data_IF_997834295829
#
_entry.id   IF_997834295829
#
_cell.length_a   1.000
_cell.length_b   1.000
_cell.length_c   1.000
_cell.angle_alpha   90.00
_cell.angle_beta   90.00
_cell.angle_gamma   90.00
#
_symmetry.space_group_name_H-M   'P 1'
#
loop_
_entity.id
_entity.type
_entity.pdbx_description
1 polymer ?
#
# COMPACT_ATOMS: atom_id res chain seq x y z
N UNK A 1 -4.67 -24.16 3.87
CA UNK A 1 -3.51 -23.20 3.79
C UNK A 1 -3.38 -22.05 3.95
N UNK A 2 -4.04 -21.46 5.14
CA UNK A 2 -3.38 -20.48 6.34
C UNK A 2 -2.83 -20.71 7.47
N UNK A 3 -3.00 -22.16 7.87
CA UNK A 3 -2.45 -22.61 9.32
C UNK A 3 -1.03 -22.53 8.53
N UNK A 4 -1.01 -23.16 6.92
CA UNK A 4 0.65 -23.48 6.40
C UNK A 4 1.40 -22.48 5.88
N UNK A 5 1.00 -21.30 5.65
CA UNK A 5 1.40 -19.95 5.21
C UNK A 5 1.71 -19.43 6.94
N UNK A 6 1.02 -19.31 7.88
CA UNK A 6 1.46 -19.38 8.70
C UNK A 6 2.36 -19.69 9.81
N UNK A 7 2.83 -21.34 9.54
CA UNK A 7 3.45 -21.48 10.04
C UNK A 7 5.02 -21.83 9.38
N UNK A 8 5.04 -21.78 7.95
CA UNK A 8 5.84 -21.39 6.97
C UNK A 8 6.59 -19.97 7.45
N UNK A 9 6.11 -19.03 7.95
CA UNK A 9 6.15 -17.65 8.04
C UNK A 9 6.70 -17.72 9.36
N UNK A 10 6.43 -18.25 10.73
CA UNK A 10 7.12 -18.44 11.84
C UNK A 10 8.21 -19.32 11.90
N UNK A 11 8.58 -20.31 10.72
CA UNK A 11 9.58 -21.04 10.99
C UNK A 11 11.07 -20.07 9.93
N UNK A 12 10.41 -19.50 9.14
CA UNK A 12 11.53 -18.01 8.53
C UNK A 12 11.99 -17.17 9.03
N UNK A 13 11.21 -17.07 10.45
CA UNK A 13 11.65 -15.62 10.71
C UNK A 13 12.15 -15.68 12.14
N UNK A 14 12.10 -16.70 12.72
CA UNK A 14 12.83 -16.90 14.25
C UNK A 14 13.71 -15.45 14.89
N UNK A 15 13.57 -14.54 15.31
CA UNK A 15 14.29 -14.09 16.24
C UNK A 15 14.40 -12.22 15.33
N UNK A 16 13.29 -11.97 14.20
CA UNK A 16 12.88 -10.72 13.93
C UNK A 16 11.89 -10.08 14.61
N UNK A 17 12.20 -8.74 15.14
CA UNK A 17 11.40 -7.96 16.02
C UNK A 17 10.24 -7.75 14.97
N UNK A 18 9.02 -7.69 15.03
CA UNK A 18 7.94 -7.30 14.18
C UNK A 18 7.14 -6.59 14.67
N UNK A 19 7.56 -5.50 15.81
CA UNK A 19 6.46 -4.94 15.80
C UNK A 19 6.56 -3.95 14.95
N UNK A 20 5.14 -3.19 14.74
CA UNK A 20 4.67 -2.25 13.94
C UNK A 20 3.88 -0.97 14.66
N UNK A 21 4.82 0.01 14.43
CA UNK A 21 4.43 1.67 14.71
C UNK A 21 2.73 1.78 14.17
N UNK A 22 1.74 1.69 15.16
CA UNK A 22 0.78 2.55 14.73
C UNK A 22 0.48 4.03 14.88
N UNK A 23 -0.06 4.42 13.92
CA UNK A 23 -0.68 5.88 13.81
C UNK A 23 -1.86 5.77 13.13
N UNK A 24 -2.59 6.00 14.23
CA UNK A 24 -4.05 5.87 14.15
C UNK A 24 -5.29 7.39 13.73
N UNK A 25 -4.80 7.74 12.73
CA UNK A 25 -5.67 8.96 12.69
C UNK A 25 -7.69 9.06 12.05
N UNK A 26 -8.02 7.65 12.43
CA UNK A 26 -9.09 7.28 11.70
C UNK A 26 -10.69 8.22 12.18
N UNK A 27 -9.97 8.65 13.70
CA UNK A 27 -11.45 9.54 14.05
C UNK A 27 -11.14 10.90 14.30
N UNK A 28 -10.03 11.28 13.24
CA UNK A 28 -9.56 12.79 13.44
C UNK A 28 -10.55 13.64 12.19
N UNK A 29 -10.43 14.93 11.95
CA UNK A 29 -10.50 15.01 10.51
C UNK A 29 -9.75 14.32 9.53
N UNK A 30 -10.50 14.62 8.59
CA UNK A 30 -10.21 14.38 7.23
C UNK A 30 -8.97 14.90 6.81
N UNK A 31 -7.99 13.88 6.14
CA UNK A 31 -6.03 14.83 5.93
C UNK A 31 -6.10 14.78 4.49
N UNK A 32 -5.40 16.25 4.26
CA UNK A 32 -5.37 16.34 3.14
C UNK A 32 -4.25 15.03 2.05
N UNK A 33 -4.39 14.91 1.18
CA UNK A 33 -4.07 13.99 0.65
C UNK A 33 -1.82 14.00 0.95
N UNK A 34 -1.76 14.86 0.15
CA UNK A 34 -0.24 15.54 -0.26
C UNK A 34 0.40 15.58 0.94
N UNK A 35 0.10 16.11 1.81
CA UNK A 35 0.33 16.29 3.06
C UNK A 35 1.04 14.71 3.54
N UNK A 36 -0.23 13.51 3.60
CA UNK A 36 0.18 12.21 3.81
C UNK A 36 1.02 11.78 3.08
N UNK A 37 1.33 12.00 1.72
CA UNK A 37 1.65 10.83 1.26
C UNK A 37 3.58 11.41 1.02
N UNK A 38 3.51 12.97 1.82
CA UNK A 38 5.38 13.38 1.87
C UNK A 38 5.76 13.03 3.29
N UNK A 39 4.85 12.50 4.21
CA UNK A 39 5.07 11.59 5.55
C UNK A 39 5.41 10.04 4.92
N UNK A 40 4.55 9.87 4.06
CA UNK A 40 5.19 8.50 4.00
C UNK A 40 6.50 8.54 3.21
N UNK A 41 7.05 9.27 1.91
CA UNK A 41 7.84 8.97 1.94
C UNK A 41 9.03 9.55 2.55
N UNK A 42 8.76 9.82 4.14
CA UNK A 42 9.47 10.27 4.86
C UNK A 42 10.17 9.08 5.77
N UNK A 43 9.33 8.44 5.94
CA UNK A 43 9.04 7.29 6.54
C UNK A 43 9.86 6.24 5.87
N UNK A 44 9.60 5.87 4.18
CA UNK A 44 10.44 5.06 3.03
C UNK A 44 11.55 5.62 3.08
N UNK A 45 12.08 7.00 3.22
CA UNK A 45 13.67 7.34 3.09
C UNK A 45 14.41 7.05 4.54
N UNK A 46 13.58 6.97 5.22
CA UNK A 46 14.22 6.72 6.51
C UNK A 46 14.73 5.23 7.09
N UNK A 47 13.62 4.38 6.16
CA UNK A 47 14.05 2.84 5.67
C UNK A 47 15.35 2.41 5.26
N UNK A 48 15.12 3.05 3.46
CA UNK A 48 16.04 3.24 2.76
C UNK A 48 17.67 3.71 3.30
N UNK A 49 17.79 5.02 4.28
CA UNK A 49 18.79 5.44 4.57
C UNK A 49 19.49 4.51 5.73
N UNK A 50 18.82 4.10 6.14
CA UNK A 50 19.47 2.87 7.09
C UNK A 50 19.67 1.91 6.61
N UNK A 51 19.27 1.35 5.23
CA UNK A 51 19.81 0.07 4.74
C UNK A 51 21.03 0.49 4.00
N UNK A 52 21.50 2.02 3.94
CA UNK A 52 22.74 2.76 3.10
C UNK A 52 23.87 2.69 4.53
N UNK A 53 23.09 2.94 5.92
CA UNK A 53 24.20 2.97 6.78
C UNK A 53 24.68 1.60 7.33
N UNK A 54 23.69 0.23 7.08
CA UNK A 54 24.14 -1.02 7.17
C UNK A 54 24.93 -1.05 6.58
N UNK A 55 24.39 -0.97 4.99
CA UNK A 55 25.18 -1.56 4.07
C UNK A 55 26.89 -0.93 4.13
N UNK A 56 27.36 0.37 4.54
CA UNK A 56 28.30 0.73 4.98
C UNK A 56 29.48 0.11 5.51
N UNK A 57 28.36 -0.37 6.71
CA UNK A 57 29.35 -1.19 8.21
C UNK A 57 29.69 -2.56 7.53
N UNK A 58 28.98 -3.04 6.76
CA UNK A 58 29.91 -4.65 6.00
C UNK A 58 30.95 -4.61 4.73
N UNK A 59 30.35 -3.18 4.08
CA UNK A 59 31.02 -2.90 3.28
C UNK A 59 31.73 -1.89 3.14
N UNK A 60 32.58 -1.17 3.64
CA UNK A 60 32.64 0.33 3.92
C UNK A 60 33.38 0.93 2.17
N UNK A 61 34.04 -0.24 1.41
CA UNK A 61 34.76 0.16 0.67
C UNK A 61 33.83 0.31 -1.06
N UNK A 62 32.60 -0.07 -0.24
CA UNK A 62 31.49 -0.48 -1.69
C UNK A 62 30.63 1.07 -1.99
N UNK A 63 30.21 1.52 -3.14
CA UNK A 63 29.62 2.60 -3.11
C UNK A 63 28.50 1.85 -2.88
N UNK A 64 27.49 2.53 -2.44
CA UNK A 64 26.14 2.08 -2.46
C UNK A 64 25.22 2.66 -3.61
N UNK A 65 25.45 2.11 -4.99
CA UNK A 65 24.12 3.09 -6.01
C UNK A 65 22.82 2.45 -5.72
N UNK A 66 22.01 3.35 -5.76
CA UNK A 66 20.51 4.09 -5.99
C UNK A 66 19.82 3.01 -7.25
N UNK A 67 19.35 2.41 -7.39
CA UNK A 67 18.88 1.79 -8.56
C UNK A 67 17.99 2.76 -9.33
N UNK A 68 17.50 3.78 -8.91
CA UNK A 68 16.79 4.71 -9.47
C UNK A 68 18.01 5.65 -10.47
N UNK A 69 19.02 5.23 -10.25
CA UNK A 69 20.05 5.44 -11.38
C UNK A 69 21.19 4.83 -12.38
N UNK A 70 20.49 3.65 -12.45
CA UNK A 70 20.65 2.57 -12.86
C UNK A 70 20.04 2.80 -14.41
N UNK A 71 19.75 3.90 -15.18
CA UNK A 71 18.80 4.01 -16.60
C UNK A 71 20.15 4.50 -17.11
N UNK A 72 20.81 3.77 -18.25
CA UNK A 72 21.84 4.02 -19.55
C UNK A 72 23.38 3.88 -18.78
N UNK A 73 23.47 3.11 -19.55
CA UNK A 73 24.97 2.63 -20.44
C UNK A 73 26.06 2.88 -18.91
N UNK A 74 26.82 1.66 -18.48
CA UNK A 74 27.87 1.99 -18.15
C UNK A 74 28.24 0.18 -18.05
N UNK A 75 29.19 0.26 -18.67
CA UNK A 75 29.80 -1.42 -18.88
C UNK A 75 30.19 -2.22 -17.50
N UNK A 76 30.19 -3.50 -17.22
CA UNK A 76 30.14 -4.03 -16.41
C UNK A 76 31.91 -4.37 -15.86
N UNK A 77 32.03 -3.90 -14.57
CA UNK A 77 32.98 -4.14 -13.84
C UNK A 77 32.68 -4.22 -12.08
N UNK A 78 32.41 -4.69 -11.61
CA UNK A 78 31.95 -5.33 -10.40
C UNK A 78 31.00 -4.61 -9.34
N UNK A 79 29.62 -4.57 -10.21
CA UNK A 79 28.47 -4.19 -9.54
C UNK A 79 28.10 -4.96 -8.40
N UNK A 80 28.07 -5.63 -7.27
CA UNK A 80 27.41 -6.68 -6.98
C UNK A 80 25.94 -6.02 -6.62
N UNK A 81 24.94 -6.60 -6.96
CA UNK A 81 23.52 -6.43 -6.48
C UNK A 81 23.19 -6.23 -5.04
N UNK A 82 22.36 -5.59 -4.27
CA UNK A 82 21.77 -5.53 -3.07
C UNK A 82 21.57 -6.90 -2.83
N UNK A 83 20.81 -7.64 -4.00
CA UNK A 83 20.25 -9.18 -4.01
C UNK A 83 21.32 -10.04 -3.62
N UNK A 84 22.09 -9.83 -3.91
CA UNK A 84 23.52 -11.17 -3.88
C UNK A 84 24.20 -11.20 -2.47
N UNK A 85 23.77 -9.72 -1.36
CA UNK A 85 23.83 -9.51 -0.17
C UNK A 85 23.19 -9.99 0.69
N UNK A 86 21.88 -9.69 0.39
CA UNK A 86 20.90 -10.74 1.40
C UNK A 86 20.65 -12.04 1.55
N UNK A 87 21.54 -12.68 0.55
CA UNK A 87 21.68 -14.00 1.37
C UNK A 87 22.70 -14.58 2.41
N UNK A 88 23.13 -13.55 3.12
CA UNK A 88 24.12 -14.02 4.26
C UNK A 88 23.71 -14.29 5.03
N UNK A 89 23.79 -15.77 5.78
CA UNK A 89 23.16 -16.35 6.81
C UNK A 89 23.38 -15.95 8.90
N UNK A 90 24.33 -15.46 8.72
CA UNK A 90 24.64 -15.29 10.23
C UNK A 90 25.19 -13.80 10.95
N UNK A 91 24.32 -12.91 10.83
CA UNK A 91 24.66 -12.17 11.81
C UNK A 91 23.26 -11.48 12.08
N UNK A 92 22.70 -12.38 13.80
CA UNK A 92 22.08 -12.07 14.64
C UNK A 92 22.08 -11.05 15.30
N UNK A 93 22.88 -9.31 14.51
CA UNK A 93 21.31 -8.30 14.99
C UNK A 93 20.26 -7.90 14.68
N UNK A 94 19.50 -8.17 15.60
CA UNK A 94 18.18 -7.87 15.34
C UNK A 94 17.56 -6.84 15.00
N UNK A 95 17.32 -6.74 13.22
CA UNK A 95 16.81 -5.89 12.52
C UNK A 95 15.73 -5.25 13.40
N UNK A 96 15.65 -4.11 13.87
CA UNK A 96 14.33 -3.65 14.78
C UNK A 96 13.47 -3.30 13.47
N UNK A 97 12.40 -4.06 13.04
CA UNK A 97 11.43 -3.26 12.36
C UNK A 97 11.09 -1.91 13.14
N UNK A 98 10.99 -0.72 12.23
CA UNK A 98 10.44 0.40 12.01
C UNK A 98 8.93 0.13 11.31
N UNK A 99 8.75 -0.85 10.68
CA UNK A 99 7.38 -0.94 10.10
C UNK A 99 6.23 0.35 11.02
N UNK A 100 5.59 1.20 9.97
CA UNK A 100 4.63 1.42 9.93
C UNK A 100 3.44 1.41 9.88
N UNK A 101 2.00 1.64 10.43
CA UNK A 101 0.77 1.37 10.01
C UNK A 101 0.20 2.69 10.51
N UNK A 102 -0.26 3.29 8.93
CA UNK A 102 -0.98 4.84 9.21
C UNK A 102 -2.61 4.32 8.82
N UNK A 103 -3.22 4.85 9.67
CA UNK A 103 -5.14 4.51 9.87
C UNK A 103 -5.71 6.05 9.43
N UNK A 104 -5.98 6.71 8.51
CA UNK A 104 -6.68 7.81 8.25
C UNK A 104 -8.10 8.02 7.34
N UNK A 105 -8.76 9.40 7.37
CA UNK A 105 -9.63 9.62 6.09
C UNK A 105 -8.80 10.59 5.48
N UNK A 106 -9.18 10.44 4.21
CA UNK A 106 -8.70 11.68 3.73
C UNK A 106 -10.03 12.78 3.48
N UNK A 107 -9.44 14.42 2.80
CA UNK A 107 -10.14 15.27 2.25
C UNK A 107 -10.86 14.21 0.72
N UNK A 108 -11.81 14.81 0.52
CA UNK A 108 -12.23 14.07 -1.07
C UNK A 108 -10.96 14.65 -2.22
N UNK A 109 -10.49 13.69 -2.68
CA UNK A 109 -9.12 13.50 -3.82
C UNK A 109 -9.57 12.40 -4.71
N UNK A 110 -9.22 12.61 -5.93
CA UNK A 110 -9.24 11.78 -7.16
C UNK A 110 -7.79 11.14 -7.07
N UNK A 111 -7.08 10.06 -6.76
CA UNK A 111 -5.39 9.82 -7.14
C UNK A 111 -5.45 8.48 -8.44
N UNK A 112 -4.68 9.79 -9.47
CA UNK A 112 -4.09 8.83 -10.23
C UNK A 112 -3.19 7.79 -10.49
N UNK A 113 -3.13 6.73 -10.23
CA UNK A 113 -1.94 5.91 -10.08
C UNK A 113 -0.83 5.53 -11.41
N UNK A 114 -0.02 4.99 -11.18
CA UNK A 114 0.90 4.82 -12.49
C UNK A 114 0.33 4.03 -14.06
N UNK A 115 -0.62 3.45 -13.51
CA UNK A 115 -1.81 2.39 -15.27
C UNK A 115 -2.53 3.41 -15.49
N UNK A 116 -3.13 4.79 -15.16
CA UNK A 116 -4.45 5.65 -15.38
C UNK A 116 -4.35 6.70 -16.30
N UNK A 117 -5.65 6.87 -17.31
CA UNK A 117 -5.69 7.13 -18.04
C UNK A 117 -6.40 8.77 -17.51
N UNK A 118 -5.86 10.05 -17.90
CA UNK A 118 -7.11 11.26 -17.34
C UNK A 118 -8.30 10.98 -18.33
N UNK A 119 -8.81 10.58 -19.34
CA UNK A 119 -10.01 9.83 -19.42
C UNK A 119 -10.88 9.38 -18.57
N UNK A 120 -10.06 8.47 -17.21
CA UNK A 120 -11.10 8.01 -17.00
C UNK A 120 -11.39 8.39 -15.33
N UNK A 121 -11.30 10.35 -15.35
CA UNK A 121 -12.04 11.08 -14.84
C UNK A 121 -13.46 11.84 -15.60
N UNK A 122 -14.26 11.79 -15.52
CA UNK A 122 -15.41 12.02 -16.09
C UNK A 122 -15.22 13.34 -15.86
N UNK A 123 -15.05 14.33 -14.94
CA UNK A 123 -15.40 15.12 -14.56
C UNK A 123 -14.47 16.39 -14.84
N UNK A 124 -14.67 17.75 -15.55
CA UNK A 124 -13.58 18.69 -15.81
C UNK A 124 -13.49 19.63 -14.49
N UNK A 125 -11.96 20.33 -14.98
CA UNK A 125 -11.73 21.25 -13.71
C UNK A 125 -12.77 21.62 -12.14
N UNK A 126 -13.38 22.84 -13.93
CA UNK A 126 -14.07 23.68 -12.70
C UNK A 126 -15.32 22.53 -11.79
N UNK A 127 -15.76 21.63 -12.26
CA UNK A 127 -16.60 20.83 -11.63
C UNK A 127 -15.56 20.27 -10.39
N UNK A 128 -14.89 19.94 -10.29
CA UNK A 128 -13.47 19.37 -9.58
C UNK A 128 -13.63 20.19 -8.56
N UNK A 129 -12.90 22.01 -8.70
CA UNK A 129 -13.14 22.60 -7.61
C UNK A 129 -14.61 23.27 -7.45
N UNK A 130 -15.71 22.71 -7.63
CA UNK A 130 -16.90 23.11 -7.08
C UNK A 130 -17.33 22.07 -6.17
N UNK A 131 -16.85 21.11 -6.21
CA UNK A 131 -16.92 19.64 -5.08
C UNK A 131 -16.11 19.93 -4.55
N UNK A 132 -14.87 20.73 -4.40
CA UNK A 132 -13.76 20.70 -3.77
C UNK A 132 -12.93 19.23 -3.54
N UNK A 133 -13.21 18.90 -4.51
CA UNK A 133 -12.21 17.62 -4.82
C UNK A 133 -10.77 17.80 -5.56
N UNK A 134 -9.52 17.22 -5.02
CA UNK A 134 -8.56 17.28 -5.52
C UNK A 134 -8.04 15.85 -6.56
N UNK A 135 -7.25 16.83 -7.46
CA UNK A 135 -6.64 15.65 -8.82
C UNK A 135 -5.71 15.54 -8.66
N UNK A 136 -4.81 14.56 -7.90
CA UNK A 136 -3.38 14.44 -7.57
C UNK A 136 -3.03 12.79 -8.59
N UNK A 137 -2.09 12.96 -9.28
CA UNK A 137 -1.16 11.82 -9.92
C UNK A 137 0.06 11.47 -8.82
N UNK A 138 0.09 10.34 -8.60
CA UNK A 138 0.70 9.73 -7.90
C UNK A 138 1.25 8.31 -8.39
N UNK A 139 2.12 7.70 -7.23
CA UNK A 139 3.11 6.13 -8.35
C UNK A 139 2.67 5.25 -7.78
N UNK A 140 2.07 4.81 -6.90
CA UNK A 140 1.11 3.54 -6.66
C UNK A 140 1.00 2.66 -8.00
N UNK A 141 0.60 1.61 -7.92
CA UNK A 141 -0.31 0.81 -8.50
C UNK A 141 -1.19 0.60 -8.90
N UNK A 142 -1.91 0.49 -9.97
CA UNK A 142 -3.38 0.35 -10.69
C UNK A 142 -3.79 1.99 -11.10
N UNK A 143 -4.94 2.25 -10.94
CA UNK A 143 -5.77 3.26 -11.85
C UNK A 143 -6.12 4.37 -11.34
N UNK A 144 -7.51 4.93 -11.80
CA UNK A 144 -7.75 5.98 -11.00
C UNK A 144 -9.03 5.30 -9.87
N UNK A 145 -8.60 6.16 -8.19
CA UNK A 145 -9.47 5.78 -7.13
C UNK A 145 -9.79 7.07 -6.54
N UNK A 146 -10.85 7.04 -5.71
CA UNK A 146 -11.49 7.80 -5.22
C UNK A 146 -11.16 7.62 -3.61
N UNK A 147 -10.62 9.25 -2.71
CA UNK A 147 -10.48 8.95 -1.44
C UNK A 147 -11.56 9.97 -0.62
N UNK A 148 -11.97 9.97 0.47
CA UNK A 148 -12.85 11.28 1.17
C UNK A 148 -13.31 10.25 2.47
N UNK A 149 -14.68 11.61 3.02
CA UNK A 149 -14.94 11.26 4.46
C UNK A 149 -15.58 9.75 4.29
N UNK A 150 -15.63 8.86 5.07
CA UNK A 150 -16.41 7.47 4.93
C UNK A 150 -15.75 6.31 4.60
N UNK A 151 -14.37 6.72 4.20
CA UNK A 151 -13.75 5.71 3.81
C UNK A 151 -12.19 5.80 4.80
N UNK A 152 -11.85 4.33 5.29
CA UNK A 152 -10.96 3.92 5.96
C UNK A 152 -10.10 3.47 5.04
N UNK A 153 -8.65 4.77 5.13
CA UNK A 153 -7.21 4.25 4.41
C UNK A 153 -6.13 4.14 5.20
N UNK A 154 -5.84 3.35 4.63
CA UNK A 154 -4.62 2.18 5.44
C UNK A 154 -3.45 2.51 4.92
N UNK A 155 -2.18 2.74 5.12
CA UNK A 155 -1.25 2.62 4.79
C UNK A 155 0.04 2.09 5.34
N UNK A 156 0.09 0.56 5.08
CA UNK A 156 1.40 0.27 5.84
C UNK A 156 3.10 0.10 4.86
N UNK A 157 3.94 0.83 5.66
CA UNK A 157 5.11 1.65 5.37
C UNK A 157 5.95 -0.11 5.77
N UNK A 158 6.10 -1.21 5.07
CA UNK A 158 6.61 -2.62 5.89
C UNK A 158 7.80 -2.38 5.02
N UNK A 159 9.05 -3.16 5.95
CA UNK A 159 10.33 -3.53 5.45
C UNK A 159 10.06 -5.15 4.46
N UNK A 160 9.50 -5.26 3.70
CA UNK A 160 9.31 -6.93 2.88
C UNK A 160 10.46 -7.85 2.99
N UNK A 161 11.51 -7.20 3.63
CA UNK A 161 13.25 -8.38 3.74
C UNK A 161 12.42 -9.27 4.92
N UNK A 162 12.28 -8.33 5.79
CA UNK A 162 11.64 -9.12 7.21
C UNK A 162 10.20 -9.70 6.97
N UNK A 163 9.36 -10.09 6.27
CA UNK A 163 8.70 -10.89 5.45
C UNK A 163 8.39 -12.13 4.33
N UNK A 164 8.13 -11.28 3.09
CA UNK A 164 8.33 -12.20 1.93
C UNK A 164 8.62 -11.02 0.84
N UNK A 165 9.70 -11.31 -0.09
CA UNK A 165 9.73 -10.44 -1.24
C UNK A 165 9.32 -10.66 -2.32
N UNK A 166 7.89 -10.49 -2.39
CA UNK A 166 6.77 -11.45 -3.22
C UNK A 166 5.65 -9.76 -3.14
N UNK A 167 5.82 -8.99 -4.31
CA UNK A 167 4.28 -7.72 -4.71
C UNK A 167 2.77 -9.09 -4.72
N UNK A 168 3.03 -9.78 -5.13
CA UNK A 168 2.22 -10.59 -5.60
C UNK A 168 0.96 -10.97 -3.92
N UNK A 169 2.34 -11.79 -3.43
CA UNK A 169 2.00 -12.58 -1.82
C UNK A 169 1.78 -11.23 -0.96
N UNK A 170 2.46 -10.02 -0.94
CA UNK A 170 1.70 -8.85 -0.36
C UNK A 170 0.72 -8.38 -0.56
N UNK A 171 0.10 -8.27 -1.87
CA UNK A 171 -1.22 -7.79 -1.94
C UNK A 171 -2.35 -8.33 -1.45
N UNK A 172 -2.34 -10.11 -1.72
CA UNK A 172 -3.17 -11.18 -0.91
C UNK A 172 -3.12 -11.38 0.48
N UNK A 173 -1.97 -10.52 0.69
CA UNK A 173 -1.62 -10.66 2.51
C UNK A 173 -2.70 -9.44 3.03
N UNK A 174 -2.59 -8.43 2.12
CA UNK A 174 -3.47 -7.10 2.52
C UNK A 174 -4.76 -7.70 2.49
N UNK A 175 -5.09 -8.15 1.33
CA UNK A 175 -6.88 -8.54 1.18
C UNK A 175 -6.98 -9.36 2.59
N UNK A 176 -6.39 -10.11 2.78
CA UNK A 176 -6.43 -11.32 3.86
C UNK A 176 -6.99 -10.67 5.11
N UNK A 177 -5.72 -9.43 5.47
CA UNK A 177 -5.89 -8.53 6.45
C UNK A 177 -6.96 -8.02 6.98
N UNK A 178 -7.83 -7.28 5.47
CA UNK A 178 -9.23 -6.24 5.63
C UNK A 178 -10.00 -7.68 5.69
N UNK A 179 -10.07 -8.89 4.80
CA UNK A 179 -11.21 -10.37 5.56
C UNK A 179 -11.18 -9.83 7.04
N UNK A 180 -10.42 -10.36 8.02
CA UNK A 180 -9.60 -10.91 8.95
C UNK A 180 -10.71 -9.63 9.90
N UNK A 181 -10.21 -8.37 9.42
CA UNK A 181 -10.57 -7.08 10.14
C UNK A 181 -12.09 -6.71 9.76
N UNK A 182 -12.99 -7.63 8.27
CA UNK A 182 -14.04 -7.63 8.78
C UNK A 182 -15.09 -8.41 9.24
N UNK A 183 -14.63 -9.54 9.57
CA UNK A 183 -14.77 -10.89 10.12
C UNK A 183 -14.91 -10.38 12.03
N UNK A 184 -14.01 -9.92 11.65
CA UNK A 184 -13.98 -9.34 13.45
C UNK A 184 -14.81 -7.77 13.80
N UNK A 185 -15.27 -7.32 13.23
CA UNK A 185 -16.02 -6.25 13.31
C UNK A 185 -17.52 -7.12 13.18
N UNK A 186 -17.96 -8.26 13.07
CA UNK A 186 -19.16 -8.94 12.79
C UNK A 186 -20.00 -8.97 11.06
N UNK A 187 -19.10 -8.22 10.34
CA UNK A 187 -19.21 -8.41 8.85
C UNK A 187 -18.87 -9.51 8.17
N UNK A 188 -19.95 -10.38 7.57
CA UNK A 188 -19.54 -11.51 7.29
C UNK A 188 -20.09 -11.44 5.75
N UNK A 189 -19.58 -12.07 4.90
CA UNK A 189 -19.66 -11.96 3.26
C UNK A 189 -18.89 -11.44 2.12
N UNK A 190 -17.96 -11.06 3.24
CA UNK A 190 -16.71 -10.49 2.39
C UNK A 190 -15.67 -11.47 1.29
N UNK A 191 -15.65 -11.19 0.18
CA UNK A 191 -14.26 -12.02 -0.63
C UNK A 191 -13.21 -11.48 -1.62
N UNK A 192 -12.25 -12.26 -1.68
CA UNK A 192 -11.36 -11.88 -3.01
C UNK A 192 -11.79 -12.76 -3.98
N UNK A 193 -11.56 -12.12 -4.96
CA UNK A 193 -11.14 -12.99 -6.35
C UNK A 193 -9.93 -13.32 -6.81
N UNK A 194 -9.68 -14.12 -7.75
CA UNK A 194 -8.79 -14.92 -8.40
C UNK A 194 -8.13 -13.59 -9.17
N UNK A 195 -9.17 -13.12 -10.00
CA UNK A 195 -7.96 -12.48 -10.92
C UNK A 195 -8.35 -10.78 -10.98
N UNK A 196 -8.91 -10.08 -10.10
CA UNK A 196 -9.08 -8.94 -9.76
C UNK A 196 -8.75 -8.52 -8.43
N UNK A 197 -7.46 -7.78 -7.95
CA UNK A 197 -7.12 -6.89 -6.84
C UNK A 197 -8.43 -6.50 -6.26
N UNK A 198 -8.98 -6.43 -4.62
CA UNK A 198 -9.67 -6.20 -4.14
C UNK A 198 -10.81 -6.87 -2.94
N UNK A 199 -11.51 -5.89 -2.54
CA UNK A 199 -12.33 -7.48 -1.42
C UNK A 199 -13.78 -6.45 -1.75
N UNK A 200 -14.51 -7.64 -2.33
CA UNK A 200 -15.85 -7.47 -2.74
C UNK A 200 -16.91 -8.14 -1.08
N UNK A 201 -18.04 -7.69 -2.22
CA UNK A 201 -19.32 -8.38 -1.00
C UNK A 201 -20.72 -8.05 -1.90
N UNK A 202 -21.17 -9.32 -2.29
CA UNK A 202 -22.26 -9.19 -3.34
C UNK A 202 -22.10 -8.42 -4.30
N UNK A 203 -20.91 -8.78 -5.46
CA UNK A 203 -20.34 -8.10 -6.46
C UNK A 203 -20.09 -6.77 -6.26
N UNK A 204 -20.45 -6.46 -5.28
CA UNK A 204 -19.89 -4.64 -5.11
C UNK A 204 -18.36 -4.79 -4.78
N UNK A 205 -17.58 -4.05 -4.93
CA UNK A 205 -16.36 -3.56 -4.48
C UNK A 205 -16.53 -3.28 -3.17
N UNK A 206 -16.06 -3.18 -1.97
CA UNK A 206 -16.05 -2.48 -0.50
C UNK A 206 -14.35 -1.99 -0.47
N UNK A 207 -13.64 -2.36 -1.01
CA UNK A 207 -12.06 -2.11 -0.69
C UNK A 207 -11.33 -2.43 -1.72
N UNK A 208 -10.50 -0.88 -2.29
CA UNK A 208 -9.76 -1.28 -3.23
C UNK A 208 -7.74 -1.35 -2.27
N UNK A 209 -7.11 -1.60 -3.28
CA UNK A 209 -5.60 -2.30 -3.14
C UNK A 209 -4.98 -1.22 -3.84
N UNK A 210 -3.39 -0.72 -3.78
CA UNK A 210 -2.97 0.13 -4.68
C UNK A 210 -1.31 0.24 -3.88
N UNK A 211 0.07 -0.35 -4.35
CA UNK A 211 0.39 -0.42 -3.54
C UNK A 211 2.19 0.19 -4.42
N UNK A 212 2.75 1.26 -4.06
CA UNK A 212 4.43 0.88 -4.25
C UNK A 212 5.42 0.53 -3.36
N UNK A 213 6.44 -0.35 -3.65
CA UNK A 213 7.45 -0.47 -4.11
C UNK A 213 7.98 -0.16 -4.34
N UNK A 214 9.62 0.29 -3.14
CA UNK A 214 10.76 0.77 -3.74
C UNK A 214 11.92 0.11 -2.51
N UNK A 215 12.51 -0.27 -3.18
CA UNK A 215 14.07 -1.16 -2.00
C UNK A 215 13.33 -2.09 -1.41
N UNK A 216 12.08 -2.81 -1.74
CA UNK A 216 11.41 -4.12 -1.06
C UNK A 216 10.92 -3.33 0.43
N UNK A 217 10.46 -1.68 0.16
CA UNK A 217 9.98 -1.25 1.42
C UNK A 217 8.81 -0.50 0.79
N UNK A 218 7.84 -0.79 1.26
CA UNK A 218 6.60 -0.39 0.73
C UNK A 218 5.51 0.88 1.04
N UNK A 219 5.02 1.02 0.12
CA UNK A 219 4.08 2.22 0.28
C UNK A 219 2.90 2.98 -0.17
N UNK A 220 2.03 3.94 0.14
CA UNK A 220 0.89 3.49 0.02
C UNK A 220 -0.25 2.56 0.38
N UNK A 221 -1.21 1.66 -0.26
CA UNK A 221 -2.02 0.66 0.99
C UNK A 221 -3.42 0.11 0.01
N UNK A 222 -4.08 0.05 1.38
CA UNK A 222 -5.72 0.16 0.86
C UNK A 222 -6.51 1.10 1.43
N UNK A 223 -7.87 1.12 0.94
CA UNK A 223 -9.15 1.88 1.61
C UNK A 223 -10.12 0.74 1.13
N UNK A 224 -10.78 1.17 2.15
CA UNK A 224 -11.99 0.21 2.83
C UNK A 224 -13.20 1.18 2.90
N UNK A 225 -14.57 1.05 2.04
CA UNK A 225 -15.59 2.14 2.01
C UNK A 225 -16.40 1.59 3.19
N UNK A 226 -16.07 2.10 4.54
CA UNK A 226 -17.10 2.04 5.50
C UNK A 226 -18.81 2.01 5.33
N UNK A 227 -19.02 3.47 5.06
CA UNK A 227 -20.20 4.52 5.00
C UNK A 227 -20.49 5.06 3.78
N UNK A 228 -21.39 5.42 3.27
CA UNK A 228 -22.30 5.77 2.02
C UNK A 228 -21.82 7.05 1.59
N UNK A 229 -20.81 7.89 2.69
CA UNK A 229 -20.63 9.44 2.25
C UNK A 229 -19.26 8.63 1.66
N UNK A 230 -18.50 7.25 1.46
CA UNK A 230 -17.28 7.29 0.63
C UNK A 230 -17.83 6.86 -0.69
N UNK A 231 -18.72 6.59 -0.94
CA UNK A 231 -19.43 6.30 -2.34
C UNK A 231 -19.95 7.46 -3.19
N UNK A 232 -20.69 8.87 -2.87
CA UNK A 232 -20.53 9.90 -3.54
C UNK A 232 -20.11 10.43 -4.39
N UNK A 233 -18.70 10.26 -4.32
CA UNK A 233 -17.85 10.56 -5.88
C UNK A 233 -17.02 9.77 -6.64
N UNK A 234 -17.34 8.51 -6.31
CA UNK A 234 -17.04 7.49 -7.43
C UNK A 234 -17.83 7.67 -9.12
N UNK A 235 -18.71 8.13 -8.90
CA UNK A 235 -19.42 8.27 -10.38
C UNK A 235 -18.89 9.20 -11.14
N UNK A 236 -17.69 10.18 -10.66
CA UNK A 236 -16.83 11.15 -11.10
C UNK A 236 -15.90 10.64 -12.11
N UNK A 237 -15.70 8.98 -11.56
CA UNK A 237 -14.54 8.29 -12.43
C UNK A 237 -14.90 6.96 -13.24
N UNK A 238 -13.85 6.26 -13.95
CA UNK A 238 -14.20 4.80 -14.21
C UNK A 238 -13.15 4.09 -13.61
N UNK A 239 -13.81 3.48 -11.71
CA UNK A 239 -12.65 3.08 -10.79
C UNK A 239 -11.69 1.85 -11.50
N UNK A 240 -10.92 1.95 -11.18
CA UNK A 240 -10.31 0.53 -11.79
C UNK A 240 -10.49 -0.14 -13.47
N UNK A 241 -10.65 0.80 -14.34
CA UNK A 241 -10.95 0.09 -15.80
C UNK A 241 -12.06 -0.72 -15.58
N UNK A 242 -12.77 -1.17 -14.69
CA UNK A 242 -13.56 -2.10 -14.65
C UNK A 242 -14.60 -1.88 -14.84
N UNK A 243 -15.09 -1.55 -16.51
CA UNK A 243 -16.73 -1.02 -16.58
C UNK A 243 -17.51 -2.16 -16.29
N UNK A 244 -18.95 -1.91 -15.84
CA UNK A 244 -19.86 -2.41 -15.35
C UNK A 244 -19.77 -3.25 -14.16
N UNK A 245 -18.33 -2.51 -13.15
CA UNK A 245 -18.47 -3.62 -11.70
C UNK A 245 -18.92 -2.01 -10.83
N UNK A 246 -19.93 -2.18 -9.67
CA UNK A 246 -20.62 -1.47 -8.73
C UNK A 246 -19.40 -1.05 -7.57
N UNK A 247 -18.99 -0.26 -6.84
CA UNK A 247 -18.33 -0.19 -5.35
C UNK A 247 -19.49 -0.26 -4.71
N UNK A 248 -19.42 -0.69 -3.18
CA UNK A 248 -19.86 -0.93 -2.07
C UNK A 248 -19.58 0.00 -1.31
N UNK A 249 -20.08 -0.13 -0.13
CA UNK A 249 -19.58 0.08 1.38
C UNK A 249 -20.14 -1.08 2.20
N UNK A 250 -19.19 -0.94 3.41
CA UNK A 250 -19.48 -2.17 4.59
C UNK A 250 -21.04 -1.75 5.24
N UNK A 251 -21.46 -0.54 5.37
CA UNK A 251 -22.71 0.01 5.87
C UNK A 251 -23.74 -0.88 5.47
N UNK A 252 -23.79 -1.42 3.77
CA UNK A 252 -24.78 -1.68 2.91
C UNK A 252 -24.85 -3.54 3.06
N UNK A 253 -24.22 -3.77 4.31
CA UNK A 253 -23.81 -5.78 4.43
C UNK A 253 -24.11 -5.79 5.86
N UNK A 254 -24.22 -4.30 6.90
CA UNK A 254 -24.70 -4.40 8.45
C UNK A 254 -25.90 -4.92 8.36
N UNK A 255 -26.75 -5.49 9.02
CA UNK A 255 -27.74 -5.55 9.56
C UNK A 255 -28.58 -4.69 11.02
#
# INVERSE_FOLDING_TARGET
>A
EFETLNTQANNAFKGVDRSVQLYDFSGSNPIEYRSMWEVQKSLVGAHVNRLKVEFQKIAPDTQFMDTDQLQLGASSSSVVGISDYMMIPEQEERIKSFDSLILLQHQPVYTLGTGSDSQFVKLDEERLESLGIDLIRIDRGGEVTYHGPGQLTAYPIFDQRGYKQDIHWYMRALEEAILIALENAGVQGAVREDNVTGVWMNGKKVAALGVKVKRWVTMHGLAVNVDHRSLGNFDGIVPCGLEGRDVGCVNDFLD
#
